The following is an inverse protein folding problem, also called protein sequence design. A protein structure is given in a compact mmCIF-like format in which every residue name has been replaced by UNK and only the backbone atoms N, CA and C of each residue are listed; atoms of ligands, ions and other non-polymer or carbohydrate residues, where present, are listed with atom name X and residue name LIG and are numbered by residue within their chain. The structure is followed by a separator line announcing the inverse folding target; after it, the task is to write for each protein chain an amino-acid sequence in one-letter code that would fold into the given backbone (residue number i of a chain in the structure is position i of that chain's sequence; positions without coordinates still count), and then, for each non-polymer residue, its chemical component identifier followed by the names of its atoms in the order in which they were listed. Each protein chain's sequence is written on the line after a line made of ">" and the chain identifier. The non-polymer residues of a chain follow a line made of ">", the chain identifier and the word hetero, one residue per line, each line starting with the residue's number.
data_IF_409287398410
#
_entry.id   IF_409287398410
#
_cell.length_a   1.000
_cell.length_b   1.000
_cell.length_c   1.000
_cell.angle_alpha   90.00
_cell.angle_beta   90.00
_cell.angle_gamma   90.00
#
_symmetry.space_group_name_H-M   'P 1'
#
loop_
_entity.id
_entity.type
_entity.pdbx_description
1 polymer ?
#
# COMPACT_ATOMS: atom_id res chain seq x y z
N UNK A 1 22.39 35.03 8.81
CA UNK A 1 22.10 33.88 8.17
C UNK A 1 21.00 32.62 8.52
N UNK A 2 20.61 32.57 7.68
CA UNK A 2 19.12 31.65 7.50
C UNK A 2 20.06 30.44 6.85
N UNK A 3 19.79 29.34 7.77
CA UNK A 3 20.36 27.88 7.24
C UNK A 3 19.46 27.31 7.35
N UNK A 4 19.15 27.38 5.67
CA UNK A 4 17.74 26.51 5.11
C UNK A 4 18.31 24.98 5.25
N UNK A 5 17.59 24.74 6.03
CA UNK A 5 17.47 23.22 6.37
C UNK A 5 17.08 22.26 5.74
N UNK A 6 17.47 22.23 4.28
CA UNK A 6 17.11 21.25 3.10
C UNK A 6 16.76 19.65 3.39
N UNK A 7 15.57 19.67 3.84
CA UNK A 7 14.98 18.27 3.81
C UNK A 7 15.12 17.66 2.45
N UNK A 8 15.52 16.19 2.72
CA UNK A 8 16.57 15.82 1.23
C UNK A 8 14.84 15.06 0.23
N UNK A 9 15.43 15.98 -0.80
CA UNK A 9 14.64 14.95 -1.69
C UNK A 9 14.86 13.88 -2.24
N UNK A 10 16.14 13.64 -1.82
CA UNK A 10 16.71 12.05 -1.67
C UNK A 10 15.44 10.77 -0.81
N UNK A 11 14.49 11.06 -0.22
CA UNK A 11 13.76 10.30 0.68
C UNK A 11 12.75 10.43 -0.48
N UNK A 12 12.11 11.31 -0.92
CA UNK A 12 11.22 10.80 -2.13
C UNK A 12 12.01 9.99 -3.12
N UNK A 13 12.65 10.01 -4.06
CA UNK A 13 13.43 9.31 -4.80
C UNK A 13 14.12 7.60 -4.69
N UNK A 14 13.92 7.66 -3.00
CA UNK A 14 14.11 5.97 -2.78
C UNK A 14 12.98 5.19 -2.11
N UNK A 15 11.90 6.05 -1.58
CA UNK A 15 10.54 4.95 -1.49
C UNK A 15 9.82 5.21 -2.89
N UNK A 16 9.68 6.00 -3.80
CA UNK A 16 9.17 6.11 -5.13
C UNK A 16 10.43 4.70 -6.05
N UNK A 17 11.05 4.98 -5.84
CA UNK A 17 11.99 3.53 -6.49
C UNK A 17 12.23 1.85 -5.79
N UNK A 18 12.06 2.16 -4.38
CA UNK A 18 11.86 0.64 -3.91
C UNK A 18 10.13 -0.05 -4.38
N UNK A 19 9.28 0.86 -4.23
CA UNK A 19 8.12 0.39 -4.42
C UNK A 19 8.51 0.31 -6.05
N UNK A 20 8.95 1.19 -6.80
CA UNK A 20 9.08 0.84 -7.98
C UNK A 20 10.09 -0.72 -8.67
N UNK A 21 10.81 -0.89 -7.84
CA UNK A 21 12.28 -1.84 -7.85
C UNK A 21 11.13 -3.08 -7.17
N UNK A 22 10.39 -2.97 -6.20
CA UNK A 22 9.20 -4.14 -5.79
C UNK A 22 8.38 -4.23 -7.30
N UNK A 23 7.59 -3.14 -7.81
CA UNK A 23 6.67 -3.07 -8.80
C UNK A 23 7.65 -4.12 -9.68
N UNK A 24 8.34 -3.73 -9.79
CA UNK A 24 9.22 -4.07 -11.43
C UNK A 24 9.74 -5.29 -11.18
N UNK A 25 10.06 -6.06 -9.90
CA UNK A 25 10.54 -7.45 -9.88
C UNK A 25 9.12 -8.60 -9.85
N UNK A 26 7.63 -7.77 -9.18
CA UNK A 26 6.65 -8.64 -9.38
C UNK A 26 6.11 -8.49 -11.27
N UNK A 27 6.41 -7.83 -11.56
CA UNK A 27 6.25 -7.55 -13.32
C UNK A 27 6.98 -8.99 -13.73
N UNK A 28 8.30 -8.41 -13.38
CA UNK A 28 9.43 -9.39 -14.11
C UNK A 28 8.88 -10.55 -13.82
N UNK A 29 8.61 -11.14 -12.26
CA UNK A 29 7.77 -12.60 -11.99
C UNK A 29 6.40 -12.64 -13.15
N UNK A 30 5.76 -12.00 -13.04
CA UNK A 30 4.49 -12.28 -14.03
C UNK A 30 4.35 -12.33 -15.39
N UNK A 31 5.46 -11.25 -16.20
CA UNK A 31 5.71 -11.54 -17.83
C UNK A 31 6.59 -12.95 -17.66
N UNK A 32 8.01 -13.07 -16.87
CA UNK A 32 8.37 -14.61 -17.36
C UNK A 32 7.42 -15.80 -17.03
N UNK A 33 6.78 -15.93 -15.84
CA UNK A 33 5.18 -16.67 -15.83
C UNK A 33 4.83 -16.61 -17.46
N UNK A 34 4.47 -15.40 -17.80
CA UNK A 34 3.64 -15.78 -18.76
C UNK A 34 4.17 -16.03 -20.29
N UNK A 35 5.55 -15.96 -20.45
CA UNK A 35 6.50 -16.31 -21.64
C UNK A 35 6.64 -17.60 -20.83
N UNK A 36 7.02 -18.08 -20.11
CA UNK A 36 7.07 -19.39 -19.69
C UNK A 36 5.13 -20.69 -20.41
N UNK A 37 4.62 -19.43 -19.96
CA UNK A 37 2.88 -20.41 -20.32
C UNK A 37 3.19 -20.63 -21.67
N UNK A 38 3.07 -19.48 -22.53
CA UNK A 38 2.78 -19.27 -24.04
C UNK A 38 3.92 -20.11 -24.53
N UNK A 39 5.12 -20.09 -24.12
CA UNK A 39 6.13 -20.96 -24.73
C UNK A 39 5.52 -22.51 -24.13
N UNK A 40 4.66 -23.19 -23.45
CA UNK A 40 4.75 -24.22 -23.15
C UNK A 40 3.29 -24.83 -23.97
N UNK A 41 2.21 -22.95 -24.33
CA UNK A 41 0.96 -23.62 -24.96
C UNK A 41 1.64 -23.92 -26.93
N UNK A 42 2.61 -22.96 -26.78
CA UNK A 42 3.18 -23.12 -28.08
C UNK A 42 3.54 -24.83 -28.37
N UNK A 43 4.32 -25.26 -27.70
CA UNK A 43 4.86 -26.34 -27.89
C UNK A 43 3.67 -27.74 -27.65
N UNK A 44 2.72 -27.58 -26.91
CA UNK A 44 1.28 -28.45 -27.09
C UNK A 44 0.59 -28.22 -27.96
N UNK A 45 0.58 -26.94 -28.41
CA UNK A 45 -0.07 -26.79 -30.01
C UNK A 45 0.83 -27.51 -31.02
N UNK A 46 1.92 -27.04 -31.22
CA UNK A 46 2.97 -27.90 -32.43
C UNK A 46 2.61 -29.80 -32.12
N UNK A 47 2.65 -29.86 -30.54
CA UNK A 47 2.72 -30.81 -30.10
C UNK A 47 1.50 -32.07 -30.87
N UNK A 48 0.00 -31.76 -29.99
CA UNK A 48 -1.09 -31.38 -30.92
C UNK A 48 -1.67 -31.75 -32.18
N UNK A 49 -0.93 -30.57 -33.11
CA UNK A 49 -1.53 -30.61 -34.45
C UNK A 49 -0.09 -31.82 -35.28
N UNK A 50 0.71 -32.13 -34.47
CA UNK A 50 1.07 -33.66 -35.14
C UNK A 50 0.34 -34.65 -35.19
N UNK A 51 -0.05 -34.71 -33.97
CA UNK A 51 -1.21 -36.14 -33.10
C UNK A 51 -2.82 -35.39 -34.07
N UNK A 52 -3.04 -34.66 -34.19
CA UNK A 52 -4.06 -34.03 -35.26
C UNK A 52 -4.64 -35.10 -37.05
N UNK A 53 -3.04 -35.23 -37.09
CA UNK A 53 -2.76 -35.38 -38.56
C UNK A 53 -3.28 -36.71 -38.50
N UNK A 54 -3.01 -37.38 -37.26
CA UNK A 54 -3.02 -39.14 -37.18
C UNK A 54 -4.53 -39.12 -36.24
N UNK A 55 -5.86 -38.59 -35.74
CA UNK A 55 -6.66 -39.11 -35.93
C UNK A 55 -7.91 -38.48 -35.03
N UNK A 56 -9.43 -38.63 -35.66
CA UNK A 56 -10.30 -37.85 -35.30
C UNK A 56 -10.77 -37.80 -33.92
N UNK A 57 -9.98 -38.09 -32.22
CA UNK A 57 -10.36 -37.82 -31.44
C UNK A 57 -9.91 -36.86 -30.58
N UNK A 58 -9.92 -35.30 -30.97
CA UNK A 58 -9.07 -34.62 -30.24
C UNK A 58 -9.38 -33.67 -30.14
N UNK A 59 -10.69 -32.98 -30.86
CA UNK A 59 -11.76 -31.88 -30.33
C UNK A 59 -11.91 -31.56 -28.90
N UNK A 60 -12.14 -32.63 -28.16
CA UNK A 60 -13.06 -32.40 -26.74
C UNK A 60 -11.35 -32.00 -25.66
N UNK A 61 -10.42 -32.73 -26.41
CA UNK A 61 -8.81 -32.44 -25.34
C UNK A 61 -8.57 -30.47 -25.63
N UNK A 62 -8.68 -30.38 -27.00
CA UNK A 62 -8.22 -29.24 -27.36
C UNK A 62 -9.21 -28.11 -26.78
N UNK A 63 -10.19 -28.28 -26.62
CA UNK A 63 -11.51 -27.61 -25.90
C UNK A 63 -11.11 -27.29 -24.42
N UNK A 64 -10.49 -28.12 -24.29
CA UNK A 64 -10.70 -28.08 -22.44
C UNK A 64 -9.48 -27.13 -22.01
N UNK A 65 -8.15 -27.54 -22.80
CA UNK A 65 -6.89 -27.16 -22.60
C UNK A 65 -7.30 -25.61 -23.01
N UNK A 66 -8.20 -24.84 -24.00
CA UNK A 66 -8.30 -24.01 -24.44
C UNK A 66 -9.25 -23.51 -23.18
N UNK A 67 -10.14 -23.74 -22.62
CA UNK A 67 -10.70 -23.37 -21.47
C UNK A 67 -9.90 -23.02 -20.37
N UNK A 68 -9.09 -24.11 -19.67
CA UNK A 68 -8.06 -23.72 -19.08
C UNK A 68 -6.91 -22.70 -19.13
N UNK A 69 -6.58 -22.41 -20.47
CA UNK A 69 -5.87 -21.44 -20.84
C UNK A 69 -6.23 -20.07 -20.64
N UNK A 70 -7.87 -19.77 -21.08
CA UNK A 70 -8.52 -18.38 -21.06
C UNK A 70 -8.54 -17.97 -19.50
N UNK A 71 -9.26 -19.13 -18.93
CA UNK A 71 -9.23 -19.21 -17.04
C UNK A 71 -8.14 -18.42 -16.59
N UNK A 72 -6.98 -19.30 -16.71
CA UNK A 72 -5.48 -18.71 -16.70
C UNK A 72 -5.51 -17.42 -17.24
N UNK A 73 -5.60 -17.12 -18.26
CA UNK A 73 -5.43 -15.72 -18.52
C UNK A 73 -6.07 -14.42 -17.93
N UNK A 74 -7.63 -14.93 -17.88
CA UNK A 74 -8.59 -14.02 -16.84
C UNK A 74 -7.77 -14.12 -15.45
N UNK A 75 -7.40 -14.78 -15.09
CA UNK A 75 -6.96 -14.70 -13.45
C UNK A 75 -5.99 -14.31 -13.23
N UNK A 76 -5.06 -14.82 -14.24
CA UNK A 76 -3.50 -13.98 -14.36
C UNK A 76 -3.86 -12.48 -14.68
N UNK A 77 -4.84 -11.78 -15.45
CA UNK A 77 -4.87 -10.43 -15.88
C UNK A 77 -5.75 -9.37 -14.44
N UNK A 78 -6.50 -10.21 -14.13
CA UNK A 78 -7.44 -10.08 -12.79
C UNK A 78 -6.30 -9.77 -11.61
N UNK A 79 -5.55 -10.77 -11.43
CA UNK A 79 -4.35 -10.69 -10.42
C UNK A 79 -3.33 -9.14 -10.84
N UNK A 80 -2.82 -9.05 -12.07
CA UNK A 80 -2.26 -8.35 -12.45
C UNK A 80 -3.04 -6.75 -12.25
N UNK A 81 -4.42 -6.75 -12.53
CA UNK A 81 -5.18 -5.81 -12.33
C UNK A 81 -5.17 -5.11 -10.69
N UNK A 82 -5.37 -6.09 -10.24
CA UNK A 82 -5.19 -6.04 -8.25
C UNK A 82 -3.60 -5.17 -8.29
N UNK A 83 -2.92 -6.03 -8.99
CA UNK A 83 -1.37 -5.69 -8.53
C UNK A 83 -1.30 -3.86 -8.86
N UNK A 84 -2.11 -3.58 -9.90
CA UNK A 84 -1.91 -1.88 -10.81
C UNK A 84 -2.89 -0.75 -9.87
N UNK A 85 -4.24 -2.06 -9.07
CA UNK A 85 -4.85 -1.18 -8.16
C UNK A 85 -5.03 -1.58 -7.10
N UNK A 86 -3.92 -1.74 -6.39
CA UNK A 86 -3.73 -2.18 -5.43
C UNK A 86 -3.59 -0.73 -4.04
N UNK A 87 -4.77 -0.33 -3.74
CA UNK A 87 -4.68 0.98 -2.57
C UNK A 87 -3.30 0.65 -1.91
N UNK A 88 -2.09 1.92 -2.09
CA UNK A 88 -1.33 2.39 -0.89
C UNK A 88 -1.76 2.54 0.03
N UNK A 89 -1.71 2.75 1.22
CA UNK A 89 -2.54 3.40 2.09
C UNK A 89 -1.12 3.80 3.28
N UNK A 90 -1.43 5.05 3.67
CA UNK A 90 -0.69 4.88 4.97
C UNK A 90 -1.93 5.25 6.71
N UNK A 91 -1.37 4.12 7.10
CA UNK A 91 -1.92 3.67 8.28
C UNK A 91 -1.15 3.79 9.56
N UNK A 92 -1.67 4.01 10.63
CA UNK A 92 -1.32 4.49 12.13
C UNK A 92 -0.90 3.37 12.87
N UNK A 93 0.38 3.06 13.00
CA UNK A 93 0.90 2.13 14.00
C UNK A 93 1.76 2.79 15.22
N UNK A 94 0.93 2.17 15.96
CA UNK A 94 1.33 1.88 17.74
C UNK A 94 2.21 0.76 18.61
N UNK A 95 3.18 1.95 19.63
CA UNK A 95 3.98 0.92 20.20
C UNK A 95 3.27 0.35 21.31
N UNK A 96 2.15 -0.27 21.03
CA UNK A 96 1.11 -0.69 22.38
C UNK A 96 -0.23 -1.19 21.87
N UNK A 97 -1.21 -1.65 22.02
CA UNK A 97 -2.70 -1.86 22.51
C UNK A 97 -3.38 -0.31 22.14
N UNK A 98 -3.85 0.40 21.63
CA UNK A 98 -5.08 1.14 21.73
C UNK A 98 -6.59 0.92 20.98
N UNK A 99 -7.63 1.28 22.20
CA UNK A 99 -8.33 0.59 22.40
C UNK A 99 -9.58 1.18 20.86
N UNK A 100 -10.32 0.64 20.82
CA UNK A 100 -11.24 0.99 19.23
C UNK A 100 -10.84 0.23 17.81
N UNK A 101 -12.38 -0.72 17.76
CA UNK A 101 -12.02 -1.00 16.17
C UNK A 101 -12.28 0.18 15.32
N UNK A 102 -11.51 0.17 14.30
CA UNK A 102 -12.10 1.15 13.32
C UNK A 102 -10.47 0.65 12.22
N UNK A 103 -10.75 0.30 11.09
CA UNK A 103 -10.07 0.10 9.72
C UNK A 103 -10.11 1.76 9.00
N UNK A 104 -9.21 2.01 8.94
CA UNK A 104 -9.23 3.31 7.65
C UNK A 104 -8.41 2.77 6.28
N UNK A 105 -9.02 3.31 5.29
CA UNK A 105 -8.25 2.99 4.33
C UNK A 105 -6.82 3.26 4.37
N UNK A 106 -7.02 5.03 4.66
CA UNK A 106 -5.26 5.66 4.87
C UNK A 106 -5.32 6.00 3.28
N UNK A 107 -5.88 5.53 2.32
CA UNK A 107 -5.72 5.45 1.16
C UNK A 107 -5.47 7.70 0.57
N UNK A 108 -6.59 7.90 1.01
CA UNK A 108 -7.32 9.24 0.58
C UNK A 108 -6.00 10.25 1.30
N UNK A 109 -5.49 9.83 2.54
CA UNK A 109 -4.24 10.47 3.08
C UNK A 109 -3.06 9.96 2.50
N UNK A 110 -2.85 9.45 1.82
CA UNK A 110 -1.66 9.23 1.01
C UNK A 110 -1.85 10.02 -0.15
N UNK A 111 -2.97 9.87 -1.00
CA UNK A 111 -3.15 10.79 -2.47
C UNK A 111 -2.68 12.04 -2.11
N UNK A 112 -3.59 12.46 -0.84
CA UNK A 112 -3.56 14.40 -0.93
C UNK A 112 -2.35 14.46 0.15
N UNK A 113 -1.43 13.99 0.78
CA UNK A 113 -0.11 13.54 1.50
C UNK A 113 0.69 15.10 1.28
N UNK A 114 0.70 15.28 -0.03
CA UNK A 114 2.05 16.31 -0.76
C UNK A 114 0.85 17.80 -0.22
N UNK A 115 -0.15 17.77 -0.40
CA UNK A 115 -1.25 19.00 -0.01
C UNK A 115 -1.12 18.78 0.95
N UNK A 116 -1.57 18.08 2.13
CA UNK A 116 -1.79 18.11 3.27
C UNK A 116 -0.03 18.79 4.02
N UNK A 117 0.82 18.27 3.73
CA UNK A 117 2.08 18.48 3.89
C UNK A 117 2.18 20.58 3.79
N UNK A 118 1.87 20.72 2.57
CA UNK A 118 2.03 22.15 2.50
C UNK A 118 0.84 22.55 3.30
N UNK A 119 -0.16 22.37 3.26
CA UNK A 119 -1.11 23.07 4.41
C UNK A 119 -0.30 23.07 6.03
N UNK A 120 -0.28 21.68 6.09
CA UNK A 120 0.55 21.61 7.49
C UNK A 120 1.99 22.75 7.56
N UNK A 121 2.83 22.75 7.18
CA UNK A 121 3.58 23.99 7.12
C UNK A 121 3.72 25.31 6.80
N UNK A 122 2.11 25.65 6.23
CA UNK A 122 1.66 26.83 6.22
C UNK A 122 0.83 27.41 7.09
N UNK A 123 0.30 26.55 8.20
CA UNK A 123 0.36 26.83 9.56
C UNK A 123 1.35 26.97 10.51
N UNK A 124 2.34 26.36 9.94
CA UNK A 124 3.21 26.58 11.26
C UNK A 124 3.95 24.90 11.73
N UNK A 125 2.71 23.87 11.86
CA UNK A 125 2.96 22.91 12.38
C UNK A 125 3.92 21.88 11.36
N UNK A 126 4.44 20.61 11.66
CA UNK A 126 4.94 19.47 11.03
C UNK A 126 4.16 18.91 9.81
N UNK A 127 5.22 18.55 9.13
CA UNK A 127 4.31 18.01 8.23
C UNK A 127 3.55 16.55 8.30
N UNK A 128 2.47 16.28 7.74
CA UNK A 128 1.83 14.67 7.82
C UNK A 128 3.26 13.63 7.58
N UNK A 129 3.78 14.08 6.62
CA UNK A 129 5.51 12.82 6.32
C UNK A 129 6.15 12.92 7.59
N UNK A 130 6.19 13.76 8.16
CA UNK A 130 7.12 13.57 9.09
C UNK A 130 6.70 12.81 10.31
N UNK A 131 5.93 12.63 10.54
CA UNK A 131 5.21 11.17 11.40
C UNK A 131 5.79 9.75 10.60
N UNK A 132 6.03 9.58 9.05
CA UNK A 132 6.18 8.27 8.34
C UNK A 132 7.47 7.94 8.85
N UNK A 133 7.40 6.27 9.16
CA UNK A 133 8.50 5.63 9.12
C UNK A 133 8.60 4.84 8.31
N UNK A 134 9.87 3.93 8.31
CA UNK A 134 10.14 2.85 7.39
C UNK A 134 9.48 1.89 8.20
N UNK A 135 8.95 0.28 7.24
CA UNK A 135 7.99 -0.66 7.93
C UNK A 135 9.23 -1.49 8.07
N UNK A 136 8.97 -1.88 9.86
CA UNK A 136 10.25 -2.53 10.63
C UNK A 136 10.00 -4.37 10.00
N UNK A 137 8.79 -4.44 8.85
CA UNK A 137 9.19 -6.07 8.89
C UNK A 137 9.67 -6.34 7.41
N UNK A 138 10.32 -5.24 6.49
CA UNK A 138 10.27 -5.12 5.18
C UNK A 138 12.09 -4.95 5.17
N UNK A 139 11.89 -4.06 5.84
CA UNK A 139 13.80 -3.41 6.15
C UNK A 139 14.62 -3.59 8.15
N UNK A 140 13.67 -4.62 8.29
CA UNK A 140 14.73 -5.07 9.68
C UNK A 140 14.85 -3.68 10.19
N UNK A 141 14.49 -2.25 10.26
CA UNK A 141 14.86 -1.34 10.82
C UNK A 141 13.66 -0.72 12.22
N UNK A 142 14.15 -0.45 13.01
CA UNK A 142 13.30 -0.19 13.85
C UNK A 142 12.68 0.84 13.67
N UNK A 143 10.98 1.50 13.57
CA UNK A 143 9.94 2.32 13.25
C UNK A 143 10.45 3.42 14.25
N UNK A 144 10.83 4.52 13.15
CA UNK A 144 10.70 5.81 14.28
C UNK A 144 9.81 6.13 14.91
N UNK A 145 9.71 6.60 16.28
CA UNK A 145 8.89 6.55 17.25
C UNK A 145 8.39 8.09 17.46
N UNK A 146 6.94 8.37 17.20
CA UNK A 146 6.68 9.66 17.43
C UNK A 146 5.57 10.05 18.53
N UNK A 147 6.09 11.39 19.27
CA UNK A 147 4.85 11.63 20.26
C UNK A 147 3.38 11.81 19.67
N UNK A 148 2.43 11.24 19.96
CA UNK A 148 1.22 11.34 19.74
C UNK A 148 0.12 13.01 20.13
N UNK A 149 1.04 13.63 21.30
CA UNK A 149 1.04 14.76 21.30
C UNK A 149 1.48 16.17 20.36
N UNK A 150 2.36 15.64 19.63
CA UNK A 150 3.05 16.20 18.54
C UNK A 150 2.03 16.17 17.13
N UNK A 151 1.98 15.42 16.91
CA UNK A 151 1.00 14.96 15.96
C UNK A 151 -0.57 15.41 15.77
N UNK A 152 -0.86 15.29 17.25
CA UNK A 152 -2.77 15.85 17.44
C UNK A 152 -2.70 17.20 17.00
N UNK A 153 -1.63 18.17 17.48
CA UNK A 153 -1.26 19.55 16.95
C UNK A 153 -1.51 19.94 15.26
N UNK A 154 -0.99 19.18 14.50
CA UNK A 154 -0.55 18.74 12.89
C UNK A 154 -2.31 18.25 12.57
N UNK A 155 -3.12 17.49 12.86
CA UNK A 155 -3.91 16.81 12.28
C UNK A 155 -5.27 17.26 12.66
N UNK A 156 -5.52 18.62 14.50
CA UNK A 156 -6.35 19.02 14.39
C UNK A 156 -6.22 20.62 13.81
N UNK A 157 -4.69 21.18 13.60
CA UNK A 157 -4.48 22.06 12.56
C UNK A 157 -5.24 21.80 11.27
N UNK A 158 -5.21 20.79 10.86
CA UNK A 158 -5.45 20.58 9.54
C UNK A 158 -7.43 19.96 9.47
N UNK A 159 -7.69 19.51 10.11
CA UNK A 159 -9.25 19.31 10.46
C UNK A 159 -10.21 20.67 10.58
N UNK A 160 -9.50 22.00 11.28
CA UNK A 160 -9.86 22.82 11.74
C UNK A 160 -9.75 24.32 10.91
N UNK A 161 -8.74 24.60 10.68
CA UNK A 161 -8.28 25.86 9.61
C UNK A 161 -7.75 25.40 8.30
N UNK A 162 -8.46 24.06 7.74
CA UNK A 162 -8.50 23.73 6.93
C UNK A 162 -9.12 22.99 6.72
N UNK A 163 -10.60 23.16 6.81
CA UNK A 163 -11.76 21.99 6.64
C UNK A 163 -12.40 22.04 5.60
N UNK A 164 -12.35 23.62 5.15
CA UNK A 164 -13.13 23.50 3.35
C UNK A 164 -11.89 23.44 2.42
N UNK A 165 -10.67 22.74 2.50
CA UNK A 165 -9.88 22.77 1.51
C UNK A 165 -10.40 21.05 0.39
N UNK A 166 -10.19 21.60 -0.57
CA UNK A 166 -10.63 20.16 -1.11
C UNK A 166 -10.16 18.54 -0.97
N UNK A 167 -8.41 19.02 -0.86
CA UNK A 167 -7.80 17.84 -0.15
C UNK A 167 -8.04 17.42 1.06
N UNK A 168 -8.73 18.14 2.35
CA UNK A 168 -8.76 17.87 3.45
C UNK A 168 -9.99 17.34 3.60
N UNK A 169 -11.54 17.82 2.54
CA UNK A 169 -12.83 17.14 2.88
C UNK A 169 -12.52 15.42 2.20
N UNK A 170 -11.66 15.61 1.09
CA UNK A 170 -11.42 13.90 0.79
C UNK A 170 -11.06 13.18 1.81
N UNK A 171 -9.53 13.57 2.39
CA UNK A 171 -9.10 12.80 3.47
C UNK A 171 -9.65 13.00 5.11
N UNK A 172 -11.20 13.69 5.16
CA UNK A 172 -11.42 13.84 6.29
C UNK A 172 -12.04 13.18 7.04
N UNK A 173 -12.39 11.80 6.61
CA UNK A 173 -12.41 10.64 7.50
C UNK A 173 -11.31 9.85 7.89
N UNK A 174 -10.43 9.91 7.16
CA UNK A 174 -8.80 9.25 7.45
C UNK A 174 -8.13 9.99 8.49
N UNK A 175 -8.12 11.51 8.43
CA UNK A 175 -7.52 12.39 9.45
C UNK A 175 -8.25 12.72 10.41
N UNK A 176 -9.62 12.52 10.50
CA UNK A 176 -10.33 12.52 12.24
C UNK A 176 -10.28 11.18 12.82
N UNK A 177 -10.14 10.21 11.89
CA UNK A 177 -10.08 8.56 12.43
C UNK A 177 -8.67 8.72 13.12
N UNK A 178 -7.73 9.20 12.27
CA UNK A 178 -5.85 9.06 12.85
C UNK A 178 -6.18 10.13 14.15
N UNK A 179 -6.66 11.76 14.07
CA UNK A 179 -6.63 12.37 15.25
C UNK A 179 -7.49 11.35 16.42
N UNK A 180 -8.44 10.85 16.07
CA UNK A 180 -9.28 10.25 17.21
C UNK A 180 -8.42 9.34 18.22
N UNK A 181 -7.56 7.81 17.45
CA UNK A 181 -6.83 7.09 17.64
C UNK A 181 -5.64 7.98 18.41
N UNK A 182 -5.22 9.19 18.01
CA UNK A 182 -3.87 9.56 18.56
C UNK A 182 -4.34 10.48 20.08
N UNK A 183 -5.89 10.97 20.10
CA UNK A 183 -6.02 11.01 21.48
C UNK A 183 -6.10 9.71 22.41
N UNK A 184 -6.26 8.58 21.77
CA UNK A 184 -6.50 7.20 23.01
C UNK A 184 -5.10 7.27 23.07
N UNK A 185 -4.09 7.33 21.96
CA UNK A 185 -2.75 6.86 22.33
C UNK A 185 -2.21 7.99 23.22
N UNK A 186 -2.65 9.39 23.08
CA UNK A 186 -2.20 10.37 24.33
C UNK A 186 -2.48 10.05 25.31
N UNK A 187 -3.76 9.37 25.49
CA UNK A 187 -4.22 9.06 26.84
C UNK A 187 -3.43 7.71 27.79
N UNK A 188 -2.86 6.82 26.69
CA UNK A 188 -1.95 5.83 27.11
C UNK A 188 -0.72 6.32 26.95
N UNK A 189 -0.36 7.54 26.93
CA UNK A 189 1.20 7.95 26.66
C UNK A 189 1.83 6.48 25.53
N UNK A 190 1.13 6.59 24.52
CA UNK A 190 1.71 5.32 23.35
C UNK A 190 2.69 5.90 22.61
N UNK A 191 3.28 5.54 22.11
CA UNK A 191 3.99 6.22 20.59
C UNK A 191 3.89 5.67 19.78
N UNK A 192 3.76 6.58 18.75
CA UNK A 192 3.16 6.37 17.40
C UNK A 192 4.04 6.26 16.03
N UNK A 193 3.98 5.86 14.78
CA UNK A 193 4.09 6.14 13.39
C UNK A 193 3.29 6.11 12.46
N UNK A 194 3.49 6.44 11.29
CA UNK A 194 2.38 6.26 9.99
C UNK A 194 2.93 5.15 9.32
N UNK A 195 2.87 4.26 8.73
CA UNK A 195 3.75 2.97 7.69
C UNK A 195 2.99 3.82 6.53
N UNK A 196 3.48 3.67 5.14
CA UNK A 196 3.09 3.02 4.53
C UNK A 196 3.13 1.82 3.83
N UNK A 197 1.94 1.14 3.41
CA UNK A 197 1.52 -0.09 2.95
C UNK A 197 1.22 -0.53 2.08
N UNK A 198 1.59 -1.24 1.58
CA UNK A 198 0.77 -2.40 0.10
C UNK A 198 -0.03 -3.67 0.62
N UNK A 199 -1.09 -2.93 1.23
CA UNK A 199 -1.89 -4.07 1.65
C UNK A 199 -3.55 -4.31 0.66
N UNK A 200 -2.61 -5.64 -0.03
CA UNK A 200 -4.03 -6.52 -0.24
C UNK A 200 -4.60 -7.67 0.35
N UNK A 201 -4.16 -7.64 1.35
CA UNK A 201 -5.05 -8.65 2.27
C UNK A 201 -4.72 -8.59 3.78
N UNK A 202 -5.20 -8.02 5.10
CA UNK A 202 -4.72 -7.89 6.22
C UNK A 202 -4.35 -9.81 6.57
N UNK A 203 -3.04 -9.75 6.59
CA UNK A 203 -2.81 -11.00 7.11
C UNK A 203 -3.38 -11.24 8.90
N UNK A 204 -3.92 -12.06 8.94
CA UNK A 204 -4.47 -12.19 10.50
C UNK A 204 -3.75 -12.14 11.39
N UNK A 205 -2.44 -12.75 11.24
CA UNK A 205 -1.44 -12.83 12.07
C UNK A 205 -0.81 -11.61 12.36
N UNK A 206 -0.33 -10.69 11.37
CA UNK A 206 -0.06 -9.49 11.49
C UNK A 206 -0.95 -8.76 12.42
N UNK A 207 -1.99 -8.75 12.13
CA UNK A 207 -2.93 -8.19 12.89
C UNK A 207 -3.29 -8.86 14.13
N UNK A 208 -3.00 -9.92 14.75
CA UNK A 208 -2.69 -10.05 15.70
C UNK A 208 -1.55 -9.62 16.81
N UNK A 209 -0.22 -9.83 15.73
CA UNK A 209 0.92 -9.13 16.35
C UNK A 209 0.98 -7.78 16.55
N UNK A 210 0.11 -7.13 15.67
CA UNK A 210 1.12 -5.74 15.98
C UNK A 210 -0.39 -4.33 16.44
N UNK A 211 -1.98 -4.91 16.57
CA UNK A 211 -2.89 -3.85 17.30
C UNK A 211 -3.01 -4.04 18.44
N UNK A 212 -2.00 -5.07 18.84
CA UNK A 212 -3.18 -5.69 20.26
C UNK A 212 -4.34 -6.27 20.27
N UNK A 213 -4.47 -7.49 20.32
CA UNK A 213 -5.69 -8.11 19.92
C UNK A 213 -7.05 -7.21 20.53
N UNK A 214 -8.10 -7.13 19.78
CA UNK A 214 -9.21 -6.70 20.54
C UNK A 214 -9.15 -7.32 21.73
#
# INVERSE_FOLDING_TARGET
>A
MKTTRNMPAIRKERYSSEAYRRFQRSVFRAVRFGILWLGSLAALIAWMTQQIWAGEELVPFAALITGLFLFSLVTSAQRLHSLFTAPHNLMPYFKGTVPGCGLTTGHQLLDHSRVLDSLARSAGVRPVSHYISDDDLFDKRPPTWHSPLDALATFEVLLRDFADHPAVQAAHSDLAHVRDRLQLAQAGSISFCLLYRDIHVTCGMEWEQRQGSC
#
